data_IF_179919758875
#
_entry.id   IF_179919758875
#
_cell.length_a   1.000
_cell.length_b   1.000
_cell.length_c   1.000
_cell.angle_alpha   90.00
_cell.angle_beta   90.00
_cell.angle_gamma   90.00
#
_symmetry.space_group_name_H-M   'P 1'
#
loop_
_entity.id
_entity.type
_entity.pdbx_description
1 polymer ?
#
# COMPACT_ATOMS: atom_id res chain seq x y z
N UNK A 1 -12.50 -16.38 1.16
CA UNK A 1 -11.58 -16.74 0.14
C UNK A 1 -12.17 -17.64 -1.02
N UNK A 2 -13.19 -18.31 -0.90
CA UNK A 2 -14.23 -18.88 -1.90
C UNK A 2 -14.58 -17.90 -3.25
N UNK A 3 -15.28 -16.74 -2.73
CA UNK A 3 -15.48 -16.15 -3.47
C UNK A 3 -14.37 -15.17 -4.44
N UNK A 4 -13.06 -14.82 -3.38
CA UNK A 4 -11.82 -14.34 -4.43
C UNK A 4 -11.14 -14.94 -5.55
N UNK A 5 -11.59 -16.57 -4.99
CA UNK A 5 -10.80 -17.71 -5.79
C UNK A 5 -11.91 -18.04 -7.32
N UNK A 6 -13.46 -17.26 -6.61
CA UNK A 6 -14.43 -17.93 -7.97
C UNK A 6 -14.19 -16.09 -8.98
N UNK A 7 -13.69 -15.07 -8.58
CA UNK A 7 -13.22 -14.40 -8.71
C UNK A 7 -11.85 -14.50 -10.00
N UNK A 8 -11.38 -15.11 -9.67
CA UNK A 8 -9.84 -15.53 -9.84
C UNK A 8 -10.01 -16.65 -11.02
N UNK A 9 -10.63 -17.54 -10.74
CA UNK A 9 -11.30 -18.58 -11.85
C UNK A 9 -12.37 -17.46 -13.13
N UNK A 10 -12.98 -16.86 -12.66
CA UNK A 10 -13.95 -16.51 -13.56
C UNK A 10 -13.22 -15.60 -14.69
N UNK A 11 -12.04 -15.02 -13.78
CA UNK A 11 -11.02 -13.76 -14.54
C UNK A 11 -10.03 -14.80 -15.46
N UNK A 12 -9.61 -15.91 -15.02
CA UNK A 12 -8.82 -16.73 -16.01
C UNK A 12 -9.62 -17.49 -17.19
N UNK A 13 -10.96 -18.14 -16.75
CA UNK A 13 -11.44 -18.17 -17.22
C UNK A 13 -12.25 -17.25 -18.74
N UNK A 14 -12.28 -16.12 -18.14
CA UNK A 14 -12.76 -14.88 -19.05
C UNK A 14 -11.83 -14.59 -20.19
N UNK A 15 -10.25 -14.76 -19.71
CA UNK A 15 -9.28 -14.53 -20.87
C UNK A 15 -9.08 -15.42 -21.56
N UNK A 16 -9.60 -17.33 -21.10
CA UNK A 16 -9.05 -18.05 -21.62
C UNK A 16 -9.93 -18.74 -22.29
N UNK A 17 -11.46 -18.18 -22.54
CA UNK A 17 -12.60 -18.71 -22.83
C UNK A 17 -12.43 -18.66 -24.29
N UNK A 18 -12.68 -19.57 -24.62
CA UNK A 18 -12.76 -20.59 -26.30
C UNK A 18 -11.43 -20.72 -26.72
N UNK A 19 -10.40 -21.20 -25.17
CA UNK A 19 -8.67 -21.19 -26.07
C UNK A 19 -8.13 -21.69 -24.90
N UNK A 20 -7.53 -23.22 -25.30
CA UNK A 20 -6.63 -24.28 -24.84
C UNK A 20 -5.46 -23.73 -24.75
N UNK A 21 -5.23 -22.85 -23.53
CA UNK A 21 -3.67 -22.23 -23.45
C UNK A 21 -3.31 -22.73 -22.18
N UNK A 22 -2.53 -23.52 -22.16
CA UNK A 22 -1.28 -23.75 -21.13
C UNK A 22 -0.05 -22.99 -20.51
N UNK A 23 0.42 -23.24 -19.79
CA UNK A 23 1.48 -22.40 -19.05
C UNK A 23 2.20 -21.57 -20.10
N UNK A 24 2.66 -22.72 -21.02
CA UNK A 24 3.88 -22.42 -21.79
C UNK A 24 3.46 -21.50 -23.44
N UNK A 25 1.77 -21.64 -23.18
CA UNK A 25 1.47 -20.06 -24.36
C UNK A 25 1.58 -18.98 -23.84
N UNK A 26 1.42 -18.78 -22.11
CA UNK A 26 1.59 -17.75 -21.45
C UNK A 26 2.89 -17.22 -21.49
N UNK A 27 4.02 -17.94 -21.36
CA UNK A 27 5.40 -17.57 -21.47
C UNK A 27 5.46 -17.29 -22.96
N UNK A 28 5.21 -18.49 -23.76
CA UNK A 28 5.61 -18.18 -25.32
C UNK A 28 4.77 -16.56 -25.51
N UNK A 29 3.96 -16.43 -25.29
CA UNK A 29 3.11 -15.06 -25.20
C UNK A 29 4.08 -13.82 -25.04
N UNK A 30 4.76 -13.64 -23.66
CA UNK A 30 5.49 -12.97 -22.96
C UNK A 30 6.59 -12.54 -23.95
N UNK A 31 7.63 -13.72 -24.10
CA UNK A 31 8.75 -13.88 -25.18
C UNK A 31 7.82 -13.01 -26.26
N UNK A 32 7.22 -13.51 -27.02
CA UNK A 32 6.97 -12.91 -27.75
C UNK A 32 6.74 -11.19 -27.97
N UNK A 33 5.71 -10.45 -27.12
CA UNK A 33 5.94 -9.53 -26.40
C UNK A 33 6.99 -8.73 -26.66
N UNK A 34 7.97 -9.42 -25.81
CA UNK A 34 9.60 -9.22 -25.28
C UNK A 34 10.48 -8.78 -26.75
N UNK A 35 10.27 -9.98 -27.70
CA UNK A 35 10.66 -10.12 -28.98
C UNK A 35 10.03 -9.34 -30.57
N UNK A 36 8.93 -8.65 -30.19
CA UNK A 36 8.32 -8.21 -30.89
C UNK A 36 8.75 -6.55 -31.19
N UNK A 37 8.99 -6.26 -32.46
CA UNK A 37 9.63 -5.10 -32.78
C UNK A 37 8.08 -4.33 -32.60
N UNK A 38 7.98 -3.20 -31.95
CA UNK A 38 7.27 -2.41 -31.42
C UNK A 38 6.36 -2.25 -32.18
N UNK A 39 5.05 -2.85 -32.14
CA UNK A 39 4.13 -2.46 -32.95
C UNK A 39 3.45 -1.51 -32.19
N UNK A 40 2.84 -0.20 -32.21
CA UNK A 40 2.34 0.72 -31.99
C UNK A 40 1.42 -0.13 -31.50
N UNK A 41 0.97 -0.60 -29.97
CA UNK A 41 -0.15 -0.15 -29.39
C UNK A 41 -1.05 1.17 -29.78
N UNK A 42 -2.52 0.81 -30.52
CA UNK A 42 -3.43 1.92 -30.54
C UNK A 42 -3.33 2.78 -29.04
N UNK A 43 -2.70 3.88 -28.95
CA UNK A 43 -2.97 4.45 -27.70
C UNK A 43 -4.03 3.98 -27.26
N UNK A 44 -4.59 3.65 -25.93
CA UNK A 44 -5.87 3.30 -25.29
C UNK A 44 -5.95 5.10 -25.32
N UNK A 45 -7.28 5.17 -25.71
CA UNK A 45 -7.74 6.84 -26.01
C UNK A 45 -7.54 7.37 -24.45
N UNK A 46 -6.31 7.87 -24.29
CA UNK A 46 -6.25 8.43 -23.36
C UNK A 46 -7.48 9.69 -22.96
N UNK A 47 -8.33 9.96 -22.19
CA UNK A 47 -8.71 10.86 -21.85
C UNK A 47 -8.19 12.36 -21.47
N UNK A 48 -8.19 12.85 -22.74
CA UNK A 48 -7.31 14.34 -22.91
C UNK A 48 -7.70 15.28 -22.17
N UNK A 49 -8.38 15.18 -21.08
CA UNK A 49 -8.15 16.54 -20.45
C UNK A 49 -7.05 16.45 -19.17
N UNK A 50 -5.84 17.16 -19.52
CA UNK A 50 -4.68 17.06 -18.63
C UNK A 50 -5.58 18.57 -18.01
N UNK A 51 -5.83 17.69 -16.57
CA UNK A 51 -5.88 19.01 -15.60
C UNK A 51 -4.81 19.57 -15.25
N UNK A 52 -4.99 21.04 -15.41
CA UNK A 52 -3.56 21.77 -15.00
C UNK A 52 -3.24 20.94 -13.67
N UNK A 53 -2.47 20.88 -13.81
CA UNK A 53 -1.47 20.18 -12.48
C UNK A 53 -1.39 21.11 -11.41
N UNK A 54 -2.30 20.35 -10.48
CA UNK A 54 -2.50 21.58 -9.07
C UNK A 54 -0.78 21.74 -8.22
N UNK A 55 -0.88 23.06 -7.47
CA UNK A 55 0.32 23.32 -7.45
C UNK A 55 1.43 22.68 -6.72
N UNK A 56 0.15 22.17 -5.45
CA UNK A 56 0.86 20.92 -4.43
C UNK A 56 1.21 19.61 -5.19
N UNK A 57 0.93 19.55 -6.64
CA UNK A 57 1.79 18.67 -7.32
C UNK A 57 3.26 18.61 -8.06
N UNK A 58 3.37 19.67 -8.12
CA UNK A 58 4.75 20.19 -8.49
C UNK A 58 6.16 19.73 -8.26
N UNK A 59 6.31 18.82 -8.89
CA UNK A 59 8.07 18.10 -8.00
C UNK A 59 8.54 19.36 -7.72
N UNK A 60 9.12 19.92 -8.37
CA UNK A 60 10.55 20.76 -7.97
C UNK A 60 10.39 21.46 -6.86
N UNK A 61 9.43 21.40 -5.98
CA UNK A 61 9.44 22.29 -4.63
C UNK A 61 9.47 21.46 -3.94
N UNK A 62 8.71 19.73 -3.83
CA UNK A 62 8.60 18.87 -2.94
C UNK A 62 9.27 17.77 -2.84
N UNK A 63 10.03 17.53 -4.05
CA UNK A 63 11.06 16.58 -4.46
C UNK A 63 11.78 15.74 -2.98
N UNK A 64 11.84 16.85 -2.21
CA UNK A 64 12.51 15.71 -0.87
C UNK A 64 11.45 15.02 -0.19
N UNK A 65 10.74 16.06 0.00
CA UNK A 65 9.09 15.57 0.62
C UNK A 65 8.37 13.98 -0.16
N UNK A 66 8.53 14.32 -1.38
CA UNK A 66 8.11 12.70 -2.31
C UNK A 66 9.09 12.11 -1.96
N UNK A 67 10.39 12.49 -2.09
CA UNK A 67 11.61 10.89 -2.03
C UNK A 67 10.88 10.00 -0.49
N UNK A 68 11.11 11.32 0.71
CA UNK A 68 10.60 10.77 2.08
C UNK A 68 9.42 9.46 1.77
N UNK A 69 8.42 10.27 1.61
CA UNK A 69 7.12 9.34 1.27
C UNK A 69 7.59 7.94 0.68
N UNK A 70 7.92 8.28 -0.12
CA UNK A 70 8.27 6.62 -1.36
C UNK A 70 9.07 5.90 -0.48
N UNK A 71 10.29 6.34 0.34
CA UNK A 71 11.33 5.80 0.87
C UNK A 71 10.39 5.09 1.78
N UNK A 72 9.39 5.83 2.85
CA UNK A 72 8.31 5.30 3.44
C UNK A 72 7.63 4.48 3.28
N UNK A 73 7.18 4.13 1.82
CA UNK A 73 5.88 3.60 0.88
C UNK A 73 6.58 2.04 0.89
N UNK A 74 8.49 2.15 0.12
CA UNK A 74 9.54 0.97 -0.30
C UNK A 74 9.89 0.45 1.57
N UNK A 75 9.49 0.43 2.45
CA UNK A 75 10.54 0.21 3.14
C UNK A 75 9.27 -0.86 4.01
N UNK A 76 7.95 -0.41 4.19
CA UNK A 76 6.74 -0.74 4.42
C UNK A 76 6.87 -2.88 4.35
N UNK A 77 7.89 -2.92 2.99
CA UNK A 77 7.73 -4.32 2.14
C UNK A 77 9.11 -5.29 3.02
N UNK A 78 9.59 -3.92 4.30
CA UNK A 78 10.63 -4.62 5.13
C UNK A 78 11.88 -5.68 4.85
N UNK A 79 12.13 -6.36 5.17
CA UNK A 79 13.73 -7.09 4.84
C UNK A 79 13.83 -7.44 3.53
N UNK A 80 12.58 -8.14 2.47
CA UNK A 80 13.38 -8.16 1.25
C UNK A 80 13.32 -6.86 0.06
N UNK A 81 12.72 -6.04 0.95
CA UNK A 81 12.92 -4.27 -0.19
C UNK A 81 14.40 -3.90 0.52
N UNK A 82 14.60 -3.81 1.52
CA UNK A 82 15.90 -3.60 1.98
C UNK A 82 17.12 -4.22 1.95
N UNK A 83 17.08 -5.51 1.05
CA UNK A 83 18.00 -6.32 0.95
C UNK A 83 18.65 -6.22 -0.68
N UNK A 84 17.31 -5.89 -1.67
CA UNK A 84 16.89 -5.70 -2.79
C UNK A 84 17.62 -3.82 -2.93
N UNK A 85 17.09 -3.09 -2.00
CA UNK A 85 18.23 -1.83 -2.22
C UNK A 85 19.21 -1.72 -1.41
N UNK A 86 19.60 -2.79 -0.62
CA UNK A 86 21.08 -2.50 0.14
C UNK A 86 22.07 -3.86 -0.81
N UNK A 87 22.53 -3.71 -1.76
CA UNK A 87 22.79 -4.94 -2.35
C UNK A 87 24.66 -4.88 -0.98
N UNK A 88 24.91 -5.78 -0.91
CA UNK A 88 26.11 -6.44 -0.46
C UNK A 88 26.48 -7.32 1.26
N UNK A 89 27.39 -7.68 1.50
CA UNK A 89 27.48 -8.54 2.67
C UNK A 89 26.82 -7.68 3.63
N UNK A 90 27.30 -5.96 4.01
CA UNK A 90 27.12 -5.63 5.13
C UNK A 90 25.74 -4.76 5.54
N UNK A 91 24.95 -4.60 4.51
CA UNK A 91 23.81 -4.62 5.21
C UNK A 91 22.93 -6.05 6.10
N UNK A 92 22.96 -7.05 5.35
CA UNK A 92 23.07 -7.95 5.83
C UNK A 92 23.33 -7.99 7.63
N UNK A 93 24.56 -7.79 7.79
CA UNK A 93 25.08 -7.89 9.00
C UNK A 93 24.50 -6.59 9.60
N UNK A 94 24.19 -5.70 9.36
CA UNK A 94 23.58 -4.28 10.00
C UNK A 94 21.91 -5.06 10.19
N UNK A 95 20.84 -5.29 9.56
CA UNK A 95 20.18 -5.90 9.68
C UNK A 95 19.90 -7.41 10.72
N UNK A 96 21.33 -8.25 10.99
CA UNK A 96 21.52 -9.60 11.65
C UNK A 96 21.71 -8.72 13.32
N UNK A 97 22.09 -7.53 13.23
CA UNK A 97 22.83 -7.16 14.67
C UNK A 97 21.55 -6.39 15.47
N UNK A 98 20.14 -5.78 14.20
CA UNK A 98 19.29 -5.38 14.80
C UNK A 98 17.79 -6.23 15.09
N UNK A 99 18.24 -7.47 14.82
CA UNK A 99 17.26 -8.30 15.20
C UNK A 99 17.09 -8.71 16.66
N UNK A 100 15.64 -8.51 17.11
CA UNK A 100 15.07 -9.10 18.39
C UNK A 100 14.59 -10.71 18.35
N UNK A 101 15.68 -11.79 18.44
CA UNK A 101 15.53 -13.19 18.43
C UNK A 101 15.00 -13.85 19.70
N UNK A 102 15.25 -12.69 20.97
CA UNK A 102 14.93 -13.52 21.92
C UNK A 102 13.64 -12.45 23.14
N UNK A 103 12.79 -13.55 23.29
CA UNK A 103 11.27 -13.32 24.42
C UNK A 103 12.09 -12.39 25.32
N UNK A 104 12.81 -12.68 25.78
CA UNK A 104 13.69 -12.23 27.86
C UNK A 104 14.10 -10.60 27.55
N UNK A 105 13.99 -9.87 26.36
CA UNK A 105 14.57 -8.93 26.25
C UNK A 105 13.67 -7.76 26.08
N UNK A 106 12.28 -8.07 25.41
CA UNK A 106 11.07 -7.28 25.35
C UNK A 106 11.25 -6.56 26.88
N UNK A 107 11.68 -5.29 27.12
CA UNK A 107 11.37 -4.21 27.41
C UNK A 107 9.43 -3.79 27.46
N UNK A 108 8.98 -2.79 28.18
CA UNK A 108 7.54 -2.69 27.94
C UNK A 108 7.47 -1.70 26.33
N UNK A 109 7.10 -3.02 25.20
CA UNK A 109 7.30 -2.00 24.02
C UNK A 109 5.91 -0.76 23.65
N UNK A 110 6.03 0.08 24.35
CA UNK A 110 5.17 1.26 23.94
C UNK A 110 4.54 1.28 22.22
N UNK A 111 4.85 0.58 21.55
CA UNK A 111 4.66 0.12 19.91
C UNK A 111 3.73 -0.95 19.99
N UNK A 112 2.78 -0.86 19.28
CA UNK A 112 1.50 -1.94 19.43
C UNK A 112 2.06 -2.80 17.77
N UNK A 113 3.20 -3.81 18.13
CA UNK A 113 3.22 -4.71 16.57
C UNK A 113 2.49 -6.33 16.60
N UNK A 114 1.70 -6.22 15.51
CA UNK A 114 1.11 -7.27 15.18
C UNK A 114 1.80 -8.11 13.87
N UNK A 115 1.89 -9.50 13.86
CA UNK A 115 2.24 -10.14 12.85
C UNK A 115 3.46 -10.15 12.36
N UNK A 116 4.80 -9.58 13.13
CA UNK A 116 6.09 -9.86 12.78
C UNK A 116 6.66 -11.10 12.62
N UNK A 117 7.47 -11.55 12.18
CA UNK A 117 8.22 -12.86 12.14
C UNK A 117 9.34 -12.96 13.22
N UNK A 118 9.83 -13.98 13.48
CA UNK A 118 10.29 -14.64 15.04
C UNK A 118 11.16 -13.60 15.08
N UNK A 119 11.77 -12.90 14.69
CA UNK A 119 12.81 -11.26 15.15
C UNK A 119 12.49 -10.17 15.31
N UNK A 120 11.41 -9.96 14.26
CA UNK A 120 10.78 -8.37 14.55
C UNK A 120 11.83 -7.81 13.59
N UNK A 121 11.93 -8.82 12.07
CA UNK A 121 13.01 -8.37 11.24
C UNK A 121 12.23 -7.50 10.03
N UNK A 122 10.98 -7.58 10.17
CA UNK A 122 10.61 -6.86 9.60
C UNK A 122 10.24 -5.16 9.85
N UNK A 123 10.04 -5.11 11.15
CA UNK A 123 9.94 -3.90 11.82
C UNK A 123 11.61 -3.24 12.08
N UNK A 124 12.88 -4.02 12.26
CA UNK A 124 13.72 -3.73 11.94
C UNK A 124 14.34 -3.53 10.54
N UNK A 125 14.04 -4.31 9.59
CA UNK A 125 14.55 -3.80 8.40
C UNK A 125 14.26 -2.36 8.01
N UNK A 126 12.23 -1.83 8.17
CA UNK A 126 11.61 -1.08 8.23
C UNK A 126 12.37 -0.09 8.66
N UNK A 127 12.87 0.20 10.04
CA UNK A 127 14.08 1.15 10.86
C UNK A 127 14.77 1.18 10.13
N UNK A 128 15.86 0.61 9.39
CA UNK A 128 16.80 0.49 8.79
C UNK A 128 17.15 1.51 7.65
N UNK A 129 15.76 1.07 6.81
CA UNK A 129 15.34 1.73 5.35
C UNK A 129 14.99 3.10 5.78
N UNK A 130 14.21 3.05 6.93
CA UNK A 130 13.55 4.66 7.02
C UNK A 130 14.07 5.57 7.97
N UNK A 131 15.42 5.28 8.44
CA UNK A 131 16.54 6.19 9.00
C UNK A 131 15.78 6.33 10.04
N UNK A 132 14.65 5.98 10.83
CA UNK A 132 13.97 6.38 11.66
C UNK A 132 14.05 5.83 13.12
N UNK A 133 13.75 6.25 14.16
CA UNK A 133 13.92 5.76 15.66
C UNK A 133 12.51 4.50 16.18
N UNK A 134 12.95 3.64 17.06
CA UNK A 134 11.91 2.79 17.19
C UNK A 134 10.62 3.41 17.99
N UNK A 135 11.02 4.52 18.37
CA UNK A 135 10.05 5.41 19.08
C UNK A 135 8.97 6.19 18.35
N UNK A 136 9.49 6.18 17.14
CA UNK A 136 8.74 7.12 16.49
C UNK A 136 7.22 5.66 15.76
N UNK A 137 7.67 4.74 15.65
CA UNK A 137 6.35 3.92 15.33
C UNK A 137 5.26 3.64 16.30
N UNK A 138 3.54 3.68 16.08
CA UNK A 138 3.16 4.39 17.09
C UNK A 138 2.06 2.87 16.72
N UNK A 139 1.91 2.20 15.02
CA UNK A 139 1.41 0.88 15.09
C UNK A 139 2.19 -0.26 13.89
N UNK A 140 2.57 -0.94 13.74
CA UNK A 140 2.91 -2.29 13.06
C UNK A 140 2.02 -3.70 12.77
N UNK A 141 1.67 -3.46 11.62
CA UNK A 141 1.10 -4.91 11.58
C UNK A 141 1.98 -5.26 10.23
N UNK A 142 2.37 -6.49 10.19
CA UNK A 142 2.79 -7.50 9.35
C UNK A 142 1.85 -8.44 9.01
N UNK A 143 0.66 -8.44 9.33
CA UNK A 143 -0.45 -9.50 9.35
C UNK A 143 -0.49 -9.58 7.34
N UNK A 144 -0.24 -10.65 7.08
CA UNK A 144 -0.41 -10.64 5.17
C UNK A 144 -0.81 -11.53 4.98
N UNK A 145 -3.06 -11.78 4.77
CA UNK A 145 -3.61 -12.76 4.39
C UNK A 145 -4.67 -11.79 3.68
N UNK A 146 -5.67 -12.38 3.00
CA UNK A 146 -6.53 -11.91 2.18
C UNK A 146 -7.28 -11.27 2.52
N UNK A 147 -7.22 -9.73 2.03
CA UNK A 147 -7.61 -8.78 2.40
C UNK A 147 -6.84 -7.92 3.79
N UNK A 148 -5.94 -8.43 4.44
CA UNK A 148 -5.48 -8.28 5.36
C UNK A 148 -4.04 -7.89 5.26
N UNK A 149 -3.36 -6.34 4.63
CA UNK A 149 -2.49 -5.79 3.80
C UNK A 149 -1.75 -5.29 5.42
N UNK A 150 -0.88 -5.47 5.08
CA UNK A 150 0.15 -4.83 5.75
C UNK A 150 0.69 -3.19 5.93
N UNK A 151 0.72 -2.89 7.07
CA UNK A 151 0.60 -0.87 7.03
C UNK A 151 1.38 -1.05 8.28
N UNK A 152 2.42 0.51 8.24
CA UNK A 152 2.48 1.06 9.81
C UNK A 152 2.09 2.45 9.59
N UNK A 153 1.95 2.94 11.11
CA UNK A 153 1.51 3.95 11.41
C UNK A 153 2.68 4.78 11.92
N UNK A 154 3.59 5.90 12.20
CA UNK A 154 4.44 6.51 12.77
C UNK A 154 4.58 8.18 12.14
N UNK A 155 5.35 8.89 13.58
CA UNK A 155 5.63 10.24 13.58
C UNK A 155 6.64 10.60 12.74
N UNK A 156 6.70 11.36 11.80
CA UNK A 156 7.57 11.94 11.01
C UNK A 156 7.94 12.89 11.03
N UNK A 157 8.79 13.27 12.23
CA UNK A 157 9.35 15.01 12.92
C UNK A 157 9.98 15.77 11.51
N UNK A 158 10.60 14.78 10.45
CA UNK A 158 11.01 15.93 9.42
C UNK A 158 10.06 16.76 8.30
N UNK A 159 8.78 15.81 8.36
CA UNK A 159 7.93 16.26 7.57
C UNK A 159 6.78 16.97 8.14
N UNK A 160 6.81 17.03 9.69
CA UNK A 160 6.20 17.43 10.57
C UNK A 160 4.67 16.65 10.19
N UNK A 161 4.63 14.86 9.90
CA UNK A 161 3.72 14.18 9.97
C UNK A 161 3.12 12.98 10.46
N UNK A 162 1.81 12.40 10.39
CA UNK A 162 1.46 11.34 11.03
C UNK A 162 1.48 10.73 9.67
N UNK A 163 2.50 9.11 9.50
CA UNK A 163 2.25 9.04 8.43
C UNK A 163 1.68 7.30 8.40
N UNK A 164 1.04 7.14 7.65
CA UNK A 164 -0.16 5.77 7.25
C UNK A 164 0.86 5.44 6.09
N UNK A 165 1.83 4.19 5.77
CA UNK A 165 2.19 3.36 5.18
C UNK A 165 1.64 2.63 4.82
N UNK A 166 1.26 1.55 3.54
CA UNK A 166 0.53 0.56 3.16
C UNK A 166 1.00 -0.29 2.16
N UNK A 167 1.34 -1.25 2.83
CA UNK A 167 2.72 -1.86 1.52
C UNK A 167 1.60 -2.41 0.55
N UNK A 168 2.00 -2.57 -0.36
CA UNK A 168 1.33 -3.09 -1.68
C UNK A 168 1.76 -4.74 -2.14
N UNK A 169 1.70 -4.71 -3.25
CA UNK A 169 1.69 -6.83 -3.54
C UNK A 169 3.03 -7.10 -3.48
N UNK A 170 3.23 -8.42 -2.34
CA UNK A 170 4.41 -8.93 -2.10
C UNK A 170 4.12 -10.41 -1.75
N UNK A 171 3.43 -11.00 -2.25
CA UNK A 171 2.94 -12.55 -1.98
C UNK A 171 1.55 -12.46 -2.88
N UNK A 172 1.20 -13.87 -2.54
CA UNK A 172 -0.11 -14.21 -3.67
C UNK A 172 -1.01 -13.78 -3.06
N UNK A 173 -1.18 -13.66 -1.25
CA UNK A 173 -2.58 -13.30 -1.04
C UNK A 173 -2.56 -12.07 -1.94
N UNK A 174 -1.59 -11.41 -1.79
CA UNK A 174 -1.70 -9.83 -2.73
C UNK A 174 -2.09 -9.53 -3.64
N UNK A 175 -1.71 -10.95 -4.65
CA UNK A 175 -1.98 -10.75 -6.11
C UNK A 175 -3.63 -11.43 -6.16
N UNK A 176 -3.97 -11.91 -5.24
CA UNK A 176 -5.32 -12.79 -4.75
C UNK A 176 -5.91 -11.53 -4.63
N UNK A 177 -5.57 -10.29 -3.96
CA UNK A 177 -7.08 -9.02 -3.78
C UNK A 177 -6.55 -8.28 -5.22
N UNK A 178 -5.41 -8.36 -5.54
CA UNK A 178 -5.49 -7.91 -7.05
C UNK A 178 -6.44 -7.76 -7.95
N UNK A 179 -6.38 -8.91 -8.03
CA UNK A 179 -7.15 -10.14 -9.09
C UNK A 179 -8.31 -10.38 -8.29
N UNK A 180 -9.11 -10.01 -7.22
CA UNK A 180 -10.82 -9.61 -7.20
C UNK A 180 -11.11 -8.54 -7.71
N UNK A 181 -11.15 -8.49 -9.21
CA UNK A 181 -11.37 -7.84 -10.31
C UNK A 181 -12.98 -6.83 -9.96
N UNK A 182 -13.63 -8.01 -9.44
CA UNK A 182 -15.25 -7.29 -8.90
C UNK A 182 -15.28 -5.38 -8.20
N UNK A 183 -15.85 -5.04 -9.25
CA UNK A 183 -16.64 -3.48 -8.61
C UNK A 183 -17.49 -3.88 -7.38
N UNK A 184 -16.90 -3.00 -6.35
CA UNK A 184 -17.56 -2.75 -5.06
C UNK A 184 -18.46 -1.25 -5.34
N UNK A 185 -19.30 -1.34 -4.74
CA UNK A 185 -20.58 0.63 -4.64
C UNK A 185 -19.44 0.96 -3.18
N UNK A 186 -19.35 1.96 -2.93
CA UNK A 186 -18.22 2.91 -2.23
C UNK A 186 -19.37 4.26 -2.33
N UNK A 187 -20.23 4.21 -1.30
CA UNK A 187 -20.71 5.32 -0.65
C UNK A 187 -19.80 5.83 -0.44
N UNK A 188 -19.89 7.62 -0.74
CA UNK A 188 -19.14 8.56 -0.11
C UNK A 188 -19.75 9.71 0.23
N UNK A 189 -19.78 10.46 1.33
CA UNK A 189 -20.39 11.56 1.70
C UNK A 189 -19.91 12.53 0.81
N UNK A 190 -20.52 12.54 -0.23
CA UNK A 190 -20.41 14.04 -1.18
C UNK A 190 -20.32 15.43 -0.60
N UNK A 191 -21.54 15.51 0.53
CA UNK A 191 -21.70 17.04 0.70
C UNK A 191 -20.62 17.36 1.96
N UNK A 192 -20.44 16.10 2.28
CA UNK A 192 -18.90 16.63 2.92
C UNK A 192 -17.76 16.87 2.06
N UNK A 193 -17.48 16.22 1.22
CA UNK A 193 -16.33 16.32 0.37
C UNK A 193 -16.33 18.01 0.16
N UNK A 194 -15.35 18.62 -0.47
CA UNK A 194 -15.26 19.92 -1.29
C UNK A 194 -15.08 19.93 -3.12
N UNK A 195 -14.65 18.56 -3.18
CA UNK A 195 -14.49 17.92 -4.72
C UNK A 195 -15.41 16.93 -5.09
N UNK A 196 -16.34 16.38 -4.54
CA UNK A 196 -17.14 15.35 -4.84
C UNK A 196 -18.48 16.38 -5.30
N UNK A 197 -18.17 17.22 -3.80
CA UNK A 197 -20.11 17.84 -3.88
C UNK A 197 -20.23 18.61 -5.27
N UNK A 198 -19.09 19.25 -6.39
CA UNK A 198 -18.99 19.66 -7.18
C UNK A 198 -19.38 18.72 -8.46
N UNK A 199 -19.55 17.63 -8.60
CA UNK A 199 -19.30 16.32 -9.65
C UNK A 199 -20.88 15.76 -9.49
N UNK A 200 -21.60 16.53 -10.67
CA UNK A 200 -23.01 16.80 -10.89
C UNK A 200 -23.18 15.33 -11.70
N UNK A 201 -22.08 14.23 -11.62
CA UNK A 201 -22.56 13.20 -12.63
C UNK A 201 -21.95 11.66 -11.59
N UNK A 202 -22.56 12.33 -10.39
CA UNK A 202 -22.32 11.39 -9.49
C UNK A 202 -24.02 10.49 -9.21
N UNK A 203 -23.91 9.53 -9.35
CA UNK A 203 -25.54 8.98 -8.68
C UNK A 203 -25.01 8.52 -7.34
N UNK A 204 -26.10 9.83 -6.94
CA UNK A 204 -26.24 9.67 -5.27
C UNK A 204 -24.91 9.06 -4.72
N UNK A 205 -23.85 9.69 -5.11
CA UNK A 205 -23.22 9.96 -4.16
C UNK A 205 -22.29 8.41 -4.60
N UNK A 206 -22.67 7.64 -4.92
CA UNK A 206 -22.00 5.93 -4.98
C UNK A 206 -20.89 6.25 -6.05
N UNK A 207 -20.09 5.67 -5.61
CA UNK A 207 -18.73 5.71 -6.57
C UNK A 207 -18.81 3.77 -6.76
N UNK A 208 -18.00 3.15 -7.82
CA UNK A 208 -17.73 1.93 -8.22
C UNK A 208 -15.88 2.30 -7.92
N UNK A 209 -15.78 1.09 -7.14
CA UNK A 209 -14.35 0.77 -6.56
C UNK A 209 -13.94 -0.48 -7.08
N UNK A 210 -12.51 -0.82 -6.58
CA UNK A 210 -11.97 -1.88 -6.57
C UNK A 210 -12.32 -2.82 -5.45
N UNK A 211 -13.48 -4.14 -5.25
CA UNK A 211 -13.12 -4.38 -3.93
C UNK A 211 -12.26 -5.06 -3.46
N UNK A 212 -11.86 -5.59 -4.08
CA UNK A 212 -9.90 -6.24 -2.64
C UNK A 212 -9.57 -4.56 -2.19
N UNK A 213 -9.42 -4.10 -3.19
CA UNK A 213 -8.68 -2.06 -2.59
C UNK A 213 -9.63 -1.76 -1.45
N UNK A 214 -11.26 -1.83 -1.58
CA UNK A 214 -11.69 -1.25 -0.52
C UNK A 214 -12.07 -1.96 0.62
N UNK A 215 -11.90 -3.41 0.57
CA UNK A 215 -11.84 -4.54 1.70
C UNK A 215 -10.81 -4.31 2.52
N UNK A 216 -8.98 -4.33 1.81
CA UNK A 216 -8.21 -3.70 2.31
C UNK A 216 -8.23 -2.37 2.96
N UNK A 217 -8.71 -1.16 2.68
CA UNK A 217 -8.53 -0.32 3.23
C UNK A 217 -9.57 -0.23 4.46
N UNK A 218 -10.51 -0.45 4.51
CA UNK A 218 -11.74 -0.70 5.72
C UNK A 218 -11.11 -1.58 6.67
N UNK A 219 -10.55 -2.69 6.60
CA UNK A 219 -9.48 -3.53 7.20
C UNK A 219 -8.59 -2.30 8.00
N UNK A 220 -7.53 -1.49 7.38
CA UNK A 220 -6.74 -0.60 8.00
C UNK A 220 -7.85 -0.01 8.71
N UNK A 221 -8.45 1.02 7.82
CA UNK A 221 -9.57 2.10 8.92
C UNK A 221 -9.93 1.29 10.46
N UNK A 222 -11.08 -0.01 10.27
CA UNK A 222 -10.99 -0.72 11.31
C UNK A 222 -9.85 -0.57 12.48
N UNK A 223 -9.02 -1.31 11.70
CA UNK A 223 -8.15 -1.39 12.87
C UNK A 223 -7.38 -0.25 13.50
N UNK A 224 -7.33 1.16 13.14
CA UNK A 224 -6.78 1.93 13.41
C UNK A 224 -7.51 2.70 14.47
N UNK A 225 -8.66 2.56 14.14
CA UNK A 225 -9.96 3.13 15.25
C UNK A 225 -10.08 2.32 16.08
N UNK A 226 -10.10 0.67 16.21
CA UNK A 226 -10.02 0.12 17.20
C UNK A 226 -9.05 0.16 18.35
N UNK A 227 -7.63 0.67 17.76
CA UNK A 227 -6.88 0.76 19.04
C UNK A 227 -6.35 2.28 18.88
N UNK A 228 -7.50 3.36 18.35
CA UNK A 228 -7.25 4.69 18.91
C UNK A 228 -5.95 5.01 18.03
N UNK A 229 -5.39 5.02 17.39
CA UNK A 229 -3.90 5.32 16.94
C UNK A 229 -4.01 6.45 16.21
N UNK A 230 -4.96 7.05 15.89
CA UNK A 230 -4.56 8.40 15.13
C UNK A 230 -5.07 9.59 16.24
N UNK A 231 -6.02 9.27 16.78
CA UNK A 231 -6.43 9.59 18.14
C UNK A 231 -5.29 10.23 19.00
N UNK A 232 -4.26 9.03 19.48
CA UNK A 232 -3.59 9.19 20.62
C UNK A 232 -2.32 10.12 19.89
N UNK A 233 -2.00 9.87 18.16
CA UNK A 233 -1.09 10.31 17.79
C UNK A 233 -0.90 11.89 17.79
N UNK A 234 -2.53 12.69 17.24
CA UNK A 234 -3.38 13.72 16.90
C UNK A 234 -2.82 14.62 18.20
N UNK A 235 -3.21 13.92 19.62
CA UNK A 235 -3.42 14.69 21.12
C UNK A 235 -1.64 14.95 21.28
N UNK A 236 -0.96 14.19 20.85
CA UNK A 236 0.37 14.17 21.19
C UNK A 236 0.83 15.16 20.13
N UNK A 237 0.10 15.71 19.00
CA UNK A 237 1.25 16.09 17.15
C UNK A 237 0.01 16.68 17.43
N UNK A 238 -0.56 18.20 17.57
CA UNK A 238 -1.72 18.51 16.80
C UNK A 238 -1.80 19.07 16.02
N UNK A 239 -0.47 19.57 15.69
CA UNK A 239 -0.06 20.52 14.59
C UNK A 239 0.36 19.89 13.15
N UNK A 240 0.63 18.19 13.36
CA UNK A 240 1.10 17.18 11.86
C UNK A 240 -0.20 17.39 11.38
N UNK A 241 0.22 17.07 10.25
CA UNK A 241 -0.78 16.64 8.81
C UNK A 241 -1.11 15.09 8.85
N UNK A 242 -1.68 14.62 9.02
CA UNK A 242 -1.58 12.78 8.63
C UNK A 242 -1.30 13.35 6.70
N UNK A 243 -0.67 11.99 6.45
CA UNK A 243 -0.73 11.45 5.39
C UNK A 243 -0.19 9.75 5.01
N UNK A 244 -1.39 9.48 3.83
CA UNK A 244 -1.53 8.47 3.57
C UNK A 244 -0.47 7.72 2.66
N UNK A 245 0.58 6.80 2.31
CA UNK A 245 1.38 6.92 1.00
C UNK A 245 1.18 5.11 1.15
N UNK A 246 1.68 4.74 -0.19
CA UNK A 246 1.75 3.20 -0.54
C UNK A 246 2.36 3.65 -1.92
N UNK A 247 2.97 2.12 -2.19
CA UNK A 247 3.23 2.12 -3.35
C UNK A 247 2.63 0.60 -4.28
N UNK A 248 2.15 0.91 -5.49
CA UNK A 248 1.67 -0.47 -6.29
C UNK A 248 0.39 -0.38 -5.66
N UNK A 249 -0.29 -1.58 -5.42
CA UNK A 249 -1.71 -1.74 -4.68
C UNK A 249 -1.89 -1.38 -3.21
N UNK A 250 -0.44 -0.97 -2.72
CA UNK A 250 -0.81 0.18 -1.43
C UNK A 250 -0.84 1.17 -2.08
N UNK A 251 -0.43 1.95 -2.98
CA UNK A 251 -1.03 3.19 -2.99
C UNK A 251 -2.53 3.36 -3.73
N UNK A 252 -3.12 2.62 -3.98
CA UNK A 252 -4.51 2.34 -4.31
C UNK A 252 -5.48 2.42 -3.09
N UNK A 253 -5.25 1.52 -2.23
CA UNK A 253 -5.26 1.05 -0.89
C UNK A 253 -5.48 2.52 0.36
N UNK A 254 -4.13 2.77 -0.07
CA UNK A 254 -4.08 4.11 0.42
C UNK A 254 -4.98 5.40 -0.15
N UNK A 255 -4.89 5.51 -1.35
CA UNK A 255 -6.31 6.42 -1.67
C UNK A 255 -7.70 6.55 -1.60
N UNK A 256 -8.24 4.73 -1.40
CA UNK A 256 -9.31 4.44 -0.66
C UNK A 256 -9.18 4.67 0.91
N UNK A 257 -8.21 4.92 1.29
CA UNK A 257 -8.10 5.07 2.79
C UNK A 257 -8.24 6.46 3.27
N UNK A 258 -8.00 7.40 2.62
CA UNK A 258 -7.72 8.69 2.50
C UNK A 258 -9.25 9.18 2.55
N UNK A 259 -10.40 8.80 1.49
CA UNK A 259 -11.98 9.31 1.61
C UNK A 259 -12.74 8.04 2.73
N UNK A 260 -11.62 7.28 3.99
CA UNK A 260 -12.53 6.35 4.82
C UNK A 260 -12.10 7.21 6.15
N UNK A 261 -11.04 8.30 6.31
CA UNK A 261 -10.94 9.41 7.09
C UNK A 261 -11.23 10.84 7.16
#
# INVERSE_FOLDING_TARGET
MRNALDDIAALMASVFIGHDFVLSDIVSGLLLVVHSPHTVVNEAKVFSTRPQMPLWMKLPENLATVSRFLDLATAVYGWPSYMFNNLGCMPWIRLFRRLQCCRTCRGEELVSIESDNCCSCHTSAFILESALEHTDLAFVSFRNKLYLTPFVVLTDHQTHSIVITIRGSASIMDLITDLSLNSELFSVDVDTDPILRLDTTLDDGEVRVHRGMLNAARYVYNTLKANGVLEDLLVLNPEYQIVVCGHSLGAGIGSLLTLLL
#
